data_IF_081750553839
#
_entry.id   IF_081750553839
#
_cell.length_a   1.000
_cell.length_b   1.000
_cell.length_c   1.000
_cell.angle_alpha   90.00
_cell.angle_beta   90.00
_cell.angle_gamma   90.00
#
_symmetry.space_group_name_H-M   'P 1'
#
loop_
_entity.id
_entity.type
_entity.pdbx_description
1 polymer ?
#
# COMPACT_ATOMS: atom_id res chain seq x y z
N UNK A 1 3.52 10.70 -37.49
CA UNK A 1 3.68 10.20 -36.29
C UNK A 1 2.44 10.08 -35.72
N UNK A 2 2.03 8.51 -35.59
CA UNK A 2 1.01 8.67 -34.69
C UNK A 2 1.39 8.74 -33.33
N UNK A 3 0.90 9.49 -32.33
CA UNK A 3 1.16 8.89 -30.60
C UNK A 3 0.33 8.02 -30.62
N UNK A 4 0.71 7.11 -29.52
CA UNK A 4 0.04 6.01 -29.27
C UNK A 4 -0.56 6.66 -28.22
N UNK A 5 -1.59 6.77 -28.73
CA UNK A 5 -3.11 7.01 -27.54
C UNK A 5 -2.97 6.14 -26.67
N UNK A 6 -2.35 5.88 -25.66
CA UNK A 6 -2.54 4.78 -24.27
C UNK A 6 -3.59 5.61 -23.95
N UNK A 7 -4.78 4.67 -24.34
CA UNK A 7 -5.94 4.42 -24.11
C UNK A 7 -6.14 4.30 -21.86
N UNK A 8 -5.84 5.03 -21.05
CA UNK A 8 -5.81 4.76 -19.74
C UNK A 8 -7.12 4.88 -19.69
N UNK A 9 -7.84 3.46 -19.87
CA UNK A 9 -9.15 3.08 -18.93
C UNK A 9 -9.12 3.57 -17.70
N UNK A 10 -10.03 3.92 -17.42
CA UNK A 10 -10.48 4.70 -15.62
C UNK A 10 -9.72 3.89 -14.86
N UNK A 11 -10.08 2.51 -14.59
CA UNK A 11 -9.12 1.78 -13.35
C UNK A 11 -7.65 2.00 -13.89
N UNK A 12 -7.03 2.02 -14.38
CA UNK A 12 -5.80 2.69 -14.90
C UNK A 12 -5.06 3.53 -14.28
N UNK A 13 -5.97 4.45 -14.90
CA UNK A 13 -5.88 5.77 -13.99
C UNK A 13 -5.78 5.79 -12.39
N UNK A 14 -7.05 4.64 -11.59
CA UNK A 14 -6.51 5.18 -10.41
C UNK A 14 -5.79 4.22 -9.61
N UNK A 15 -4.78 3.25 -10.29
CA UNK A 15 -3.87 2.57 -9.97
C UNK A 15 -2.70 3.37 -9.95
N UNK A 16 -2.58 4.26 -11.02
CA UNK A 16 -1.37 5.10 -11.34
C UNK A 16 -1.33 6.15 -10.18
N UNK A 17 -2.41 6.85 -10.34
CA UNK A 17 -2.49 7.81 -8.84
C UNK A 17 -2.51 7.36 -7.79
N UNK A 18 -3.15 6.93 -7.44
CA UNK A 18 -2.88 6.12 -6.17
C UNK A 18 -1.75 5.39 -5.33
N UNK A 19 -0.82 4.62 -6.60
CA UNK A 19 0.42 4.35 -6.67
C UNK A 19 1.70 5.05 -6.56
N UNK A 20 1.63 6.12 -7.54
CA UNK A 20 2.16 7.25 -7.06
C UNK A 20 2.48 7.86 -6.26
N UNK A 21 1.12 8.25 -5.85
CA UNK A 21 0.85 9.10 -4.58
C UNK A 21 1.18 9.07 -3.05
N UNK A 22 0.91 6.92 -2.94
CA UNK A 22 1.55 6.43 -1.86
C UNK A 22 3.16 6.39 -2.07
N UNK A 23 3.92 5.80 -3.03
CA UNK A 23 5.24 6.35 -3.46
C UNK A 23 5.58 7.57 -3.09
N UNK A 24 5.14 8.53 -3.50
CA UNK A 24 5.14 9.80 -2.85
C UNK A 24 5.43 9.74 -1.31
N UNK A 25 4.20 9.90 -0.60
CA UNK A 25 4.20 9.60 1.01
C UNK A 25 5.41 8.55 1.56
N UNK A 26 5.30 7.46 0.39
CA UNK A 26 6.72 7.00 0.85
C UNK A 26 8.33 7.74 0.85
N UNK A 27 8.26 8.16 -0.16
CA UNK A 27 9.58 9.19 -0.13
C UNK A 27 9.50 10.58 0.46
N UNK A 28 8.34 10.88 0.92
CA UNK A 28 8.54 12.44 2.25
C UNK A 28 8.97 11.52 3.24
N UNK A 29 8.38 10.41 3.79
CA UNK A 29 8.63 9.52 5.22
C UNK A 29 10.08 9.09 4.69
N UNK A 30 10.94 8.94 4.21
CA UNK A 30 11.80 8.04 4.02
C UNK A 30 13.05 9.55 4.21
N UNK A 31 12.27 10.37 3.65
CA UNK A 31 13.60 11.95 3.86
C UNK A 31 13.53 12.21 5.29
N UNK A 32 12.70 12.00 6.12
CA UNK A 32 12.67 12.46 7.39
C UNK A 32 13.43 11.44 8.42
N UNK A 33 12.78 10.39 7.82
CA UNK A 33 13.82 9.13 8.74
C UNK A 33 14.51 8.19 8.32
N UNK A 34 15.87 7.99 8.33
CA UNK A 34 16.97 7.81 7.47
C UNK A 34 16.71 6.19 7.60
N UNK A 35 16.44 5.49 8.66
CA UNK A 35 16.24 4.24 9.17
C UNK A 35 15.42 3.34 8.53
N UNK A 36 14.52 3.81 7.68
CA UNK A 36 13.32 3.30 6.95
C UNK A 36 13.20 3.31 5.65
N UNK A 37 14.24 4.16 4.99
CA UNK A 37 14.38 4.69 3.58
C UNK A 37 14.49 2.71 2.71
N UNK A 38 15.61 2.33 3.26
CA UNK A 38 15.41 1.11 2.61
C UNK A 38 13.94 0.07 2.69
N UNK A 39 13.55 0.04 3.66
CA UNK A 39 12.11 0.01 3.85
C UNK A 39 10.90 0.13 3.14
N UNK A 40 11.10 1.11 2.51
CA UNK A 40 10.22 2.05 1.88
C UNK A 40 10.81 1.89 0.37
N UNK A 41 11.79 1.80 0.05
CA UNK A 41 12.27 1.81 -1.41
C UNK A 41 12.33 0.45 -1.96
N UNK A 42 12.21 -1.02 -0.87
CA UNK A 42 11.75 -2.06 -1.66
C UNK A 42 10.23 -2.30 -1.48
N UNK A 43 9.27 -1.67 -0.53
CA UNK A 43 8.29 -0.82 -0.68
C UNK A 43 7.13 -0.71 -1.90
N UNK A 44 7.72 0.66 -1.92
CA UNK A 44 7.97 0.68 -3.76
C UNK A 44 7.81 0.34 -4.91
N UNK A 45 8.87 -0.46 -4.64
CA UNK A 45 9.18 -1.43 -5.92
C UNK A 45 8.02 -2.61 -6.44
N UNK A 46 6.91 -3.03 -5.30
CA UNK A 46 5.62 -3.73 -5.23
C UNK A 46 4.77 -2.81 -6.11
N UNK A 47 4.66 -1.52 -5.78
CA UNK A 47 3.38 -0.35 -6.69
C UNK A 47 4.06 -0.31 -7.87
N UNK A 48 5.49 -0.13 -7.60
CA UNK A 48 5.75 0.12 -9.09
C UNK A 48 5.50 -1.30 -10.38
N UNK A 49 5.59 -2.43 -9.70
CA UNK A 49 4.82 -3.45 -10.72
C UNK A 49 3.35 -3.62 -10.88
N UNK A 50 2.58 -3.20 -9.09
CA UNK A 50 1.59 -3.53 -9.78
C UNK A 50 1.09 -2.45 -10.72
N UNK A 51 1.46 -0.86 -11.42
CA UNK A 51 1.32 -0.14 -12.41
C UNK A 51 1.94 -0.66 -13.34
N UNK A 52 2.87 -1.10 -13.15
CA UNK A 52 3.63 -1.69 -14.76
C UNK A 52 2.84 -2.81 -15.14
N UNK A 53 2.56 -3.61 -14.58
CA UNK A 53 1.67 -4.95 -14.52
C UNK A 53 0.23 -4.40 -15.12
N UNK A 54 -0.60 -3.56 -14.21
CA UNK A 54 -1.43 -2.76 -14.24
C UNK A 54 -1.76 -2.35 -15.81
N UNK A 55 -0.70 -1.64 -16.22
CA UNK A 55 -0.85 -0.78 -17.20
C UNK A 55 -0.64 -1.57 -18.44
N UNK A 56 0.12 -2.71 -18.66
CA UNK A 56 0.07 -4.03 -19.36
C UNK A 56 -1.48 -5.03 -19.63
N UNK A 57 -2.23 -5.06 -18.43
CA UNK A 57 -3.95 -4.97 -18.23
C UNK A 57 -3.13 -6.84 -17.56
N UNK A 58 -2.28 -6.68 -16.89
CA UNK A 58 -1.29 -8.37 -16.33
C UNK A 58 -2.70 -8.66 -15.09
N UNK A 59 -3.64 -9.51 -14.90
CA UNK A 59 -3.96 -10.08 -13.58
C UNK A 59 -2.60 -10.02 -12.73
N UNK A 60 -2.11 -10.03 -12.96
CA UNK A 60 -0.65 -10.40 -11.82
C UNK A 60 -0.69 -8.75 -11.28
N UNK A 61 -0.20 -7.97 -12.07
CA UNK A 61 -0.91 -6.67 -11.28
C UNK A 61 -1.87 -5.99 -10.95
N UNK A 62 -2.71 -6.65 -10.48
CA UNK A 62 -4.25 -6.17 -10.01
C UNK A 62 -4.01 -7.37 -8.87
N UNK A 63 -3.30 -8.08 -8.50
CA UNK A 63 -3.45 -8.94 -7.69
C UNK A 63 -2.60 -8.32 -6.60
N UNK A 64 -1.21 -8.16 -7.14
CA UNK A 64 -0.03 -7.40 -5.90
C UNK A 64 -0.90 -6.40 -5.55
N UNK A 65 -1.22 -5.41 -6.68
CA UNK A 65 -1.91 -4.17 -6.04
C UNK A 65 -2.74 -4.38 -4.61
N UNK A 66 -3.80 -5.16 -5.27
CA UNK A 66 -4.76 -5.67 -3.74
C UNK A 66 -4.05 -6.15 -2.92
N UNK A 67 -3.25 -6.89 -3.18
CA UNK A 67 -2.51 -7.51 -1.83
C UNK A 67 -1.47 -6.53 -0.92
N UNK A 68 -0.89 -5.68 -1.70
CA UNK A 68 0.39 -4.82 -1.22
C UNK A 68 -0.75 -3.53 -0.31
N UNK A 69 -1.19 -2.85 -1.25
CA UNK A 69 -2.43 -1.67 -0.64
C UNK A 69 -2.89 -2.12 0.25
N UNK A 70 -3.79 -3.65 0.15
CA UNK A 70 -4.92 -4.42 1.15
C UNK A 70 -4.13 -4.47 2.41
N UNK A 71 -2.84 -5.00 2.60
CA UNK A 71 -1.88 -5.59 3.86
C UNK A 71 -1.30 -4.34 4.51
N UNK A 72 -1.00 -3.10 3.44
CA UNK A 72 -1.13 -2.03 4.13
C UNK A 72 -2.02 -1.12 4.74
N UNK A 73 -2.88 -0.79 4.46
CA UNK A 73 -4.32 -0.39 5.09
C UNK A 73 -4.61 -1.12 6.14
N UNK A 74 -4.90 -2.59 5.78
CA UNK A 74 -5.14 -3.51 7.07
C UNK A 74 -4.34 -3.50 8.14
N UNK A 75 -3.05 -3.44 8.06
CA UNK A 75 -1.64 -2.93 8.78
C UNK A 75 -2.11 -1.74 9.83
N UNK A 76 -2.23 -0.92 8.96
CA UNK A 76 -2.66 0.38 9.19
C UNK A 76 -3.62 0.47 10.42
N UNK A 77 -4.72 0.25 10.19
CA UNK A 77 -6.16 0.17 10.96
C UNK A 77 -5.72 -0.17 12.30
N UNK A 78 -5.43 -2.12 11.82
CA UNK A 78 -5.47 -3.41 13.10
C UNK A 78 -4.15 -3.25 13.95
N UNK A 79 -3.19 -3.02 13.54
CA UNK A 79 -1.55 -3.16 14.07
C UNK A 79 -1.06 -1.59 14.51
N UNK A 80 -0.98 -0.38 14.06
CA UNK A 80 -0.44 0.67 13.97
C UNK A 80 -1.91 2.15 14.46
N UNK A 81 -3.16 1.51 14.10
CA UNK A 81 -4.08 2.45 14.11
C UNK A 81 -3.58 4.06 14.12
N UNK A 82 -2.72 4.03 13.27
CA UNK A 82 -2.70 5.38 12.53
C UNK A 82 -3.37 6.02 11.69
N UNK A 83 -4.50 5.38 11.21
CA UNK A 83 -5.76 6.34 10.67
C UNK A 83 -6.10 6.81 12.30
N UNK A 84 -6.48 6.07 13.19
CA UNK A 84 -7.63 6.42 14.37
C UNK A 84 -6.75 7.58 14.72
N UNK A 85 -5.43 7.82 14.79
CA UNK A 85 -4.90 7.92 15.94
C UNK A 85 -4.53 9.77 15.04
N UNK A 86 -4.69 9.59 13.87
CA UNK A 86 -4.63 10.66 13.30
C UNK A 86 -5.08 11.86 13.38
N UNK A 87 -6.49 12.08 13.27
CA UNK A 87 -7.55 13.18 13.62
C UNK A 87 -6.69 13.57 15.45
N UNK A 88 -6.65 12.38 16.51
CA UNK A 88 -6.56 13.03 17.26
C UNK A 88 -5.07 14.01 17.64
N UNK A 89 -3.83 13.46 16.71
CA UNK A 89 -2.71 14.27 16.49
C UNK A 89 -3.17 15.51 16.00
N UNK A 90 -4.14 15.81 14.71
CA UNK A 90 -4.07 16.84 14.28
C UNK A 90 -4.73 17.48 15.41
N UNK A 91 -5.95 17.48 15.86
CA UNK A 91 -6.26 18.23 17.13
C UNK A 91 -5.13 18.74 18.10
N UNK A 92 -4.57 17.51 18.65
CA UNK A 92 -3.55 18.16 19.41
C UNK A 92 -2.33 19.05 18.83
N UNK A 93 -2.13 19.12 17.58
CA UNK A 93 -1.29 20.12 16.97
C UNK A 93 -1.89 21.36 17.26
N UNK A 94 -2.75 21.45 16.45
CA UNK A 94 -3.83 22.92 16.52
C UNK A 94 -4.10 23.49 17.63
N UNK A 95 -3.84 22.73 18.61
CA UNK A 95 -4.73 22.76 20.31
C UNK A 95 -2.87 23.11 21.00
N UNK A 96 -1.55 22.44 20.42
CA UNK A 96 -0.30 22.84 21.05
C UNK A 96 1.00 23.16 20.78
N UNK A 97 0.58 23.29 19.09
CA UNK A 97 1.82 23.41 17.98
C UNK A 97 2.86 22.60 18.02
N UNK A 98 2.92 21.60 18.87
CA UNK A 98 3.75 20.67 18.55
C UNK A 98 3.50 19.45 18.04
N UNK A 99 4.47 18.84 17.12
CA UNK A 99 4.26 17.75 16.02
C UNK A 99 5.07 16.64 17.02
N UNK A 100 4.22 16.16 18.10
CA UNK A 100 5.22 14.69 18.26
C UNK A 100 5.22 13.42 17.08
N UNK A 101 5.01 13.68 16.07
CA UNK A 101 4.61 12.47 14.97
C UNK A 101 4.18 12.73 13.69
N UNK A 102 5.45 13.36 12.87
CA UNK A 102 4.92 13.67 11.56
C UNK A 102 4.36 12.80 10.37
N UNK A 103 4.86 11.51 10.95
CA UNK A 103 4.15 10.05 10.09
C UNK A 103 3.18 9.39 10.67
N UNK A 104 2.15 10.71 11.60
CA UNK A 104 0.75 10.34 11.51
C UNK A 104 -0.06 11.11 9.89
N UNK A 105 0.59 12.59 10.37
CA UNK A 105 -0.07 12.84 9.16
C UNK A 105 0.27 12.52 7.67
N UNK A 106 1.17 11.96 7.36
CA UNK A 106 1.37 11.20 6.18
C UNK A 106 0.77 9.94 5.90
N UNK A 107 0.47 9.66 7.08
CA UNK A 107 -0.37 7.77 6.55
C UNK A 107 -1.78 8.19 6.44
N UNK A 108 -2.47 9.36 6.53
CA UNK A 108 -3.87 9.77 6.28
C UNK A 108 -3.78 9.81 4.60
N UNK A 109 -3.42 11.07 3.71
CA UNK A 109 -3.04 10.81 2.68
C UNK A 109 -2.45 9.06 1.35
N UNK A 110 -1.71 8.87 2.53
CA UNK A 110 -1.21 7.50 2.22
C UNK A 110 -2.38 6.33 1.86
N UNK A 111 -3.31 6.06 3.19
CA UNK A 111 -4.41 5.45 3.01
C UNK A 111 -5.33 5.16 1.84
N UNK A 112 -5.83 6.55 1.88
CA UNK A 112 -6.53 7.44 0.50
C UNK A 112 -6.06 6.86 -0.62
N UNK A 113 -4.42 6.59 -0.82
CA UNK A 113 -3.78 6.36 -2.39
C UNK A 113 -3.73 5.01 -2.30
N UNK A 114 -3.89 4.00 -0.93
CA UNK A 114 -3.77 2.70 -0.83
C UNK A 114 -5.10 2.52 -1.64
N UNK A 115 -6.06 2.86 -0.98
CA UNK A 115 -7.54 2.69 -1.67
C UNK A 115 -7.79 2.73 -2.84
N UNK A 116 -7.43 4.44 -3.38
CA UNK A 116 -7.36 4.18 -4.76
C UNK A 116 -6.97 2.61 -5.60
N UNK A 117 -6.05 2.04 -5.44
CA UNK A 117 -5.00 1.17 -5.72
C UNK A 117 -6.04 0.14 -5.96
N UNK A 118 -6.18 -0.51 -4.40
CA UNK A 118 -7.55 -1.20 -4.10
C UNK A 118 -8.75 -1.03 -5.21
N UNK A 119 -9.21 0.06 -5.27
CA UNK A 119 -10.50 0.12 -6.25
C UNK A 119 -9.90 0.06 -8.07
N UNK A 120 -9.10 0.73 -7.94
CA UNK A 120 -8.39 0.77 -9.29
C UNK A 120 -7.93 -0.86 -9.79
N UNK A 121 -7.19 -1.79 -9.22
CA UNK A 121 -6.96 -3.06 -8.71
C UNK A 121 -8.01 -3.91 -9.32
N UNK A 122 -9.34 -3.77 -8.02
CA UNK A 122 -10.51 -4.67 -8.05
C UNK A 122 -11.34 -4.24 -10.12
N UNK A 123 -11.61 -3.14 -9.93
CA UNK A 123 -12.08 -2.73 -11.34
C UNK A 123 -11.56 -3.39 -12.13
N UNK A 124 -10.45 -2.77 -12.85
CA UNK A 124 -9.37 -3.42 -13.72
C UNK A 124 -9.55 -4.94 -13.96
N UNK A 125 -9.75 -5.70 -12.65
CA UNK A 125 -9.49 -7.33 -12.47
C UNK A 125 -11.12 -7.37 -13.22
N UNK A 126 -12.24 -6.89 -12.73
CA UNK A 126 -13.31 -7.36 -13.28
C UNK A 126 -13.82 -7.29 -14.75
N UNK A 127 -13.00 -6.51 -15.36
CA UNK A 127 -13.23 -5.84 -16.73
C UNK A 127 -12.41 -7.23 -17.86
N UNK A 128 -11.34 -7.71 -16.88
CA UNK A 128 -10.79 -8.57 -17.54
C UNK A 128 -11.57 -9.52 -18.26
N UNK A 129 -11.81 -9.90 -19.62
CA UNK A 129 -12.89 -11.23 -20.36
C UNK A 129 -12.71 -12.40 -19.97
N UNK A 130 -11.69 -12.84 -19.33
CA UNK A 130 -11.37 -14.40 -19.30
C UNK A 130 -11.12 -14.41 -17.45
N UNK A 131 -12.14 -14.32 -16.89
CA UNK A 131 -12.30 -15.10 -15.50
C UNK A 131 -11.98 -16.82 -15.16
N UNK A 132 -10.80 -17.29 -14.71
CA UNK A 132 -10.57 -18.55 -14.21
C UNK A 132 -10.69 -18.94 -13.11
N UNK A 133 -10.81 -19.79 -12.93
CA UNK A 133 -11.20 -20.43 -11.39
C UNK A 133 -10.41 -20.49 -10.21
N UNK A 134 -9.23 -20.61 -11.01
CA UNK A 134 -7.57 -20.53 -10.64
C UNK A 134 -7.02 -19.08 -10.16
N UNK A 135 -7.94 -17.70 -10.49
CA UNK A 135 -7.63 -16.71 -9.92
C UNK A 135 -7.70 -16.47 -8.66
N UNK A 136 -8.93 -17.05 -7.69
CA UNK A 136 -8.60 -17.03 -6.23
C UNK A 136 -7.11 -17.76 -5.54
N UNK A 137 -6.78 -18.61 -6.03
CA UNK A 137 -5.37 -19.43 -5.95
C UNK A 137 -4.71 -18.79 -6.17
N UNK A 138 -4.42 -18.33 -7.24
CA UNK A 138 -3.50 -16.80 -7.69
C UNK A 138 -3.26 -15.55 -6.82
N UNK A 139 -4.38 -15.40 -6.52
CA UNK A 139 -4.46 -14.24 -5.67
C UNK A 139 -4.21 -14.19 -4.07
N UNK A 140 -4.78 -15.31 -3.59
CA UNK A 140 -4.31 -16.32 -2.03
C UNK A 140 -2.59 -16.51 -2.54
N UNK A 141 -2.25 -16.92 -3.37
CA UNK A 141 -0.67 -17.29 -3.79
C UNK A 141 -0.01 -16.00 -3.70
N UNK A 142 -0.39 -15.15 -4.53
CA UNK A 142 0.53 -13.48 -4.27
C UNK A 142 0.16 -12.59 -3.03
N UNK A 143 -1.11 -12.77 -2.45
CA UNK A 143 -1.53 -12.32 -0.62
C UNK A 143 -0.04 -13.04 0.01
N UNK A 144 0.31 -14.29 0.08
CA UNK A 144 1.35 -14.59 0.57
C UNK A 144 2.15 -14.57 0.15
N UNK A 145 2.87 -14.61 -1.18
CA UNK A 145 3.96 -13.92 -1.54
C UNK A 145 4.03 -12.63 -0.87
N UNK A 146 3.20 -11.42 -1.01
CA UNK A 146 3.32 -10.23 -0.89
C UNK A 146 3.45 -10.30 0.70
N UNK A 147 3.32 -10.49 1.51
CA UNK A 147 2.87 -10.49 3.15
C UNK A 147 4.19 -11.06 3.42
N UNK A 148 4.61 -12.33 2.82
CA UNK A 148 6.22 -12.61 3.03
C UNK A 148 7.26 -11.89 2.41
N UNK A 149 7.01 -11.73 1.58
CA UNK A 149 8.51 -9.79 1.00
C UNK A 149 7.86 -8.61 2.35
N UNK A 150 7.15 -8.33 2.75
CA UNK A 150 7.00 -7.61 3.65
C UNK A 150 7.53 -7.84 5.09
N UNK A 151 7.52 -8.84 5.55
CA UNK A 151 7.81 -9.65 6.40
C UNK A 151 9.11 -9.80 6.58
N UNK A 152 9.72 -10.53 5.56
CA UNK A 152 10.96 -10.28 5.12
C UNK A 152 11.71 -8.96 5.41
N UNK A 153 10.82 -8.07 4.51
CA UNK A 153 11.80 -6.50 4.56
C UNK A 153 11.88 -5.72 5.93
N UNK A 154 10.73 -5.88 6.31
CA UNK A 154 10.89 -5.87 7.42
C UNK A 154 12.23 -6.54 8.46
N UNK A 155 12.42 -7.49 8.73
CA UNK A 155 13.10 -8.33 9.39
C UNK A 155 14.48 -8.41 8.78
N UNK A 156 14.81 -7.42 7.54
CA UNK A 156 16.00 -6.84 7.19
C UNK A 156 16.52 -5.85 7.44
N UNK A 157 15.49 -4.36 7.63
CA UNK A 157 16.02 -3.33 7.81
C UNK A 157 15.25 -2.84 8.94
N UNK A 158 14.52 -3.24 9.85
CA UNK A 158 14.06 -2.92 10.72
C UNK A 158 13.11 -3.77 11.32
N UNK A 159 13.69 -4.91 12.29
CA UNK A 159 13.04 -5.77 12.68
C UNK A 159 12.07 -5.65 14.38
N UNK A 160 12.45 -4.43 14.50
CA UNK A 160 11.60 -3.54 15.50
C UNK A 160 10.02 -3.93 15.10
N UNK A 161 9.33 -3.41 13.80
CA UNK A 161 8.21 -3.92 13.13
C UNK A 161 7.51 -5.08 12.91
N UNK A 162 8.47 -6.59 13.01
CA UNK A 162 7.97 -7.49 13.15
C UNK A 162 6.97 -7.95 14.79
N UNK A 163 6.92 -6.96 15.75
CA UNK A 163 6.20 -7.26 16.43
C UNK A 163 4.73 -6.81 16.26
N UNK A 164 4.30 -6.34 14.66
CA UNK A 164 3.80 -5.89 14.60
C UNK A 164 2.38 -7.24 14.42
N UNK A 165 3.39 -8.09 13.80
CA UNK A 165 2.65 -9.51 13.35
C UNK A 165 1.92 -10.35 14.24
N UNK A 166 2.21 -10.23 15.48
CA UNK A 166 1.55 -10.55 16.80
C UNK A 166 0.55 -10.02 16.83
N UNK A 167 0.46 -8.89 16.51
CA UNK A 167 -0.38 -7.70 17.07
C UNK A 167 -1.64 -8.10 16.17
N UNK A 168 -1.50 -8.46 14.67
CA UNK A 168 -2.38 -8.60 13.34
C UNK A 168 -3.02 -10.45 13.95
N UNK A 169 -2.42 -10.73 14.67
CA UNK A 169 -2.78 -12.36 14.57
C UNK A 169 -3.53 -12.42 16.13
N UNK A 170 -3.57 -11.26 16.86
CA UNK A 170 -4.23 -11.30 18.45
C UNK A 170 -4.48 -9.95 18.61
N UNK A 171 -5.58 -9.31 18.00
CA UNK A 171 -6.57 -8.13 18.15
C UNK A 171 -6.71 -7.98 19.86
N UNK A 172 -7.31 -8.74 20.30
CA UNK A 172 -7.92 -8.69 21.66
C UNK A 172 -7.57 -9.33 22.97
N UNK A 173 -6.40 -9.92 22.80
CA UNK A 173 -5.39 -10.00 23.90
C UNK A 173 -4.80 -8.47 25.03
N UNK A 174 -5.82 -7.58 25.45
CA UNK A 174 -5.76 -6.65 26.22
C UNK A 174 -6.49 -7.26 27.26
#
# INVERSE_FOLDING_TARGET
>A
MSTPNLRIETPTWLILLGGCGFILMLGISAFWEADIRWLHFFQAWMYIAAIALGCRRNRWGYFIGISAAGLWDYTNIFATTFFLNGPEQLQLWIHTGRLARPDLIIAVPAWFSNLAVIIGCVWGYFRLPERRAGDAGRLVATFALTTAFFALDMALFQPRYLGIFPRLLHPHLL
#
